data_IF_996013652467
#
_entry.id   IF_996013652467
#
_cell.length_a   1.000
_cell.length_b   1.000
_cell.length_c   1.000
_cell.angle_alpha   90.00
_cell.angle_beta   90.00
_cell.angle_gamma   90.00
#
_symmetry.space_group_name_H-M   'P 1'
#
loop_
_entity.id
_entity.type
_entity.pdbx_description
1 polymer ?
#
# COMPACT_ATOMS: atom_id res chain seq x y z
N UNK A 1 25.08 -26.61 64.54
CA UNK A 1 27.14 -26.97 63.96
C UNK A 1 26.65 -28.41 63.05
N UNK A 2 26.63 -28.24 61.97
CA UNK A 2 26.25 -27.34 60.43
C UNK A 2 26.26 -27.82 59.84
N UNK A 3 25.20 -27.29 58.88
CA UNK A 3 25.16 -27.54 57.34
C UNK A 3 25.92 -26.88 56.39
N UNK A 4 26.30 -27.25 55.77
CA UNK A 4 26.92 -26.85 54.25
C UNK A 4 27.94 -28.36 53.61
N UNK A 5 27.62 -28.12 52.52
CA UNK A 5 27.67 -27.21 51.32
C UNK A 5 26.92 -27.93 50.01
N UNK A 6 25.65 -28.27 49.71
CA UNK A 6 25.21 -28.54 48.45
C UNK A 6 25.26 -27.59 47.58
N UNK A 7 26.10 -26.95 46.28
CA UNK A 7 25.90 -26.41 45.62
C UNK A 7 25.17 -26.43 44.40
N UNK A 8 23.78 -25.29 44.80
CA UNK A 8 22.76 -25.54 43.37
C UNK A 8 23.07 -24.78 42.62
N UNK A 9 23.45 -24.58 41.40
CA UNK A 9 23.90 -23.30 40.44
C UNK A 9 22.56 -23.57 39.90
N UNK A 10 21.33 -22.61 40.09
CA UNK A 10 20.53 -21.99 39.32
C UNK A 10 21.16 -21.14 38.12
N UNK A 11 20.93 -21.94 36.81
CA UNK A 11 21.56 -21.33 35.69
C UNK A 11 20.11 -20.30 34.86
N UNK A 12 19.95 -19.32 35.68
CA UNK A 12 19.26 -18.09 34.99
C UNK A 12 19.64 -18.46 33.81
N UNK A 13 19.13 -19.19 32.50
CA UNK A 13 19.41 -18.57 31.23
C UNK A 13 18.01 -17.60 30.45
N UNK A 14 18.96 -16.28 30.18
CA UNK A 14 17.79 -15.14 30.32
C UNK A 14 18.75 -14.26 28.88
N UNK A 15 17.89 -14.00 28.32
CA UNK A 15 18.07 -13.31 26.96
C UNK A 15 19.63 -12.80 26.02
N UNK A 16 19.43 -14.01 24.99
CA UNK A 16 19.91 -14.02 23.73
C UNK A 16 19.27 -13.91 22.49
N UNK A 17 18.04 -14.59 22.54
CA UNK A 17 17.25 -13.65 20.98
C UNK A 17 16.67 -12.92 20.49
N UNK A 18 16.64 -11.57 21.43
CA UNK A 18 16.22 -10.10 21.00
C UNK A 18 17.45 -9.75 20.28
N UNK A 19 18.99 -9.91 21.01
CA UNK A 19 20.21 -9.19 20.05
C UNK A 19 19.86 -9.51 18.56
N UNK A 20 20.01 -11.01 18.70
CA UNK A 20 20.25 -11.53 17.22
C UNK A 20 19.29 -10.92 16.24
N UNK A 21 18.22 -11.09 16.60
CA UNK A 21 16.80 -10.70 15.14
C UNK A 21 16.97 -9.28 14.83
N UNK A 22 16.98 -8.75 16.20
CA UNK A 22 17.08 -6.97 16.02
C UNK A 22 18.18 -6.59 14.61
N UNK A 23 19.35 -7.20 14.94
CA UNK A 23 20.83 -7.19 14.35
C UNK A 23 20.52 -7.55 13.48
N UNK A 24 19.46 -8.56 12.58
CA UNK A 24 19.17 -9.08 11.46
C UNK A 24 18.83 -8.50 10.52
N UNK A 25 17.44 -7.59 11.23
CA UNK A 25 16.93 -6.94 10.45
C UNK A 25 17.83 -5.82 10.11
N UNK A 26 18.35 -4.69 11.43
CA UNK A 26 18.89 -3.64 11.20
C UNK A 26 20.05 -4.09 9.96
N UNK A 27 20.67 -4.96 10.11
CA UNK A 27 21.74 -5.33 8.99
C UNK A 27 21.13 -5.63 7.14
N UNK A 28 19.98 -6.06 7.20
CA UNK A 28 19.10 -6.50 6.19
C UNK A 28 18.83 -4.97 5.40
N UNK A 29 18.11 -4.06 6.67
CA UNK A 29 17.86 -2.93 5.91
C UNK A 29 19.11 -1.95 5.59
N UNK A 30 19.91 -1.70 6.27
CA UNK A 30 21.53 -1.08 5.87
C UNK A 30 21.92 -2.21 4.69
N UNK A 31 22.20 -3.16 4.59
CA UNK A 31 22.36 -3.88 3.30
C UNK A 31 21.36 -3.47 1.72
N UNK A 32 20.08 -3.14 2.06
CA UNK A 32 19.19 -2.80 1.17
C UNK A 32 19.69 -1.00 0.73
N UNK A 33 19.50 -0.40 1.60
CA UNK A 33 19.94 1.09 1.80
C UNK A 33 21.26 1.27 0.34
N UNK A 34 22.00 0.26 1.21
CA UNK A 34 23.45 0.36 0.02
C UNK A 34 23.35 -0.14 -1.53
N UNK A 35 22.44 -1.13 -1.40
CA UNK A 35 22.16 -1.86 -2.66
C UNK A 35 21.07 -0.76 -3.82
N UNK A 36 20.63 -0.04 -3.02
CA UNK A 36 19.51 1.26 -3.70
C UNK A 36 20.37 2.02 -4.36
N UNK A 37 21.23 2.20 -3.26
CA UNK A 37 21.78 4.05 -3.26
C UNK A 37 22.31 4.19 -4.66
N UNK A 38 22.91 3.52 -5.50
CA UNK A 38 23.31 3.67 -7.01
C UNK A 38 22.24 3.31 -7.90
N UNK A 39 21.37 2.57 -8.08
CA UNK A 39 19.93 2.37 -8.76
C UNK A 39 19.19 3.67 -8.51
N UNK A 40 18.89 4.31 -7.20
CA UNK A 40 18.67 5.58 -7.31
C UNK A 40 18.77 7.00 -7.44
N UNK A 41 20.46 7.06 -7.34
CA UNK A 41 20.74 7.85 -7.72
C UNK A 41 20.69 8.49 -9.46
N UNK A 42 20.68 7.00 -10.01
CA UNK A 42 20.70 7.09 -11.70
C UNK A 42 19.70 7.40 -11.88
N UNK A 43 17.96 6.92 -10.74
CA UNK A 43 16.99 7.69 -11.68
C UNK A 43 16.79 8.88 -11.23
N UNK A 44 17.53 9.54 -10.52
CA UNK A 44 17.45 10.64 -9.55
C UNK A 44 18.37 11.92 -10.75
N UNK A 45 19.52 11.40 -11.43
CA UNK A 45 20.48 11.94 -12.75
C UNK A 45 19.65 12.35 -13.77
N UNK A 46 18.69 11.18 -13.96
CA UNK A 46 17.34 11.10 -15.05
C UNK A 46 16.43 11.75 -15.06
N UNK A 47 15.97 12.13 -13.64
CA UNK A 47 14.70 12.35 -13.14
C UNK A 47 13.46 11.64 -13.49
N UNK A 48 13.82 10.57 -13.11
CA UNK A 48 12.20 9.26 -13.73
C UNK A 48 11.33 9.12 -13.50
N UNK A 49 10.35 8.80 -14.26
CA UNK A 49 8.85 8.87 -14.04
C UNK A 49 8.81 8.13 -12.76
N UNK A 50 7.31 8.07 -12.26
CA UNK A 50 6.39 7.36 -11.06
C UNK A 50 6.83 5.71 -11.67
N UNK A 51 6.56 5.40 -12.54
CA UNK A 51 6.13 4.61 -13.28
C UNK A 51 7.97 3.66 -13.08
N UNK A 52 9.02 3.69 -13.60
CA UNK A 52 10.53 3.61 -13.17
C UNK A 52 10.76 3.20 -11.54
N UNK A 53 10.18 4.61 -11.23
CA UNK A 53 10.29 4.71 -9.67
C UNK A 53 9.97 3.11 -8.95
N UNK A 54 8.57 3.51 -9.33
CA UNK A 54 7.71 2.12 -8.80
C UNK A 54 8.27 0.93 -8.63
N UNK A 55 9.10 0.52 -9.88
CA UNK A 55 9.50 -1.04 -9.70
C UNK A 55 10.78 -1.09 -8.74
N UNK A 56 11.52 0.06 -8.28
CA UNK A 56 12.82 0.29 -7.69
C UNK A 56 12.19 0.04 -6.31
N UNK A 57 10.87 0.74 -5.76
CA UNK A 57 9.84 0.90 -4.46
C UNK A 57 9.83 -0.77 -4.43
N UNK A 58 9.13 -1.51 -4.95
CA UNK A 58 8.65 -2.92 -5.01
C UNK A 58 10.02 -3.73 -4.54
N UNK A 59 10.80 -3.34 -5.19
CA UNK A 59 12.19 -4.41 -4.66
C UNK A 59 12.44 -3.81 -3.39
N UNK A 60 12.70 -2.41 -2.78
CA UNK A 60 12.89 -2.17 -1.66
C UNK A 60 12.03 -2.61 -0.80
N UNK A 61 10.70 -2.63 -0.56
CA UNK A 61 9.67 -2.95 0.00
C UNK A 61 10.30 -4.49 0.30
N UNK A 62 10.48 -5.39 -0.78
CA UNK A 62 10.74 -6.72 -0.48
C UNK A 62 12.07 -7.33 -0.34
N UNK A 63 13.00 -6.41 -0.88
CA UNK A 63 14.37 -6.77 0.40
C UNK A 63 14.78 -6.06 1.53
N UNK A 64 14.89 -5.00 1.40
CA UNK A 64 14.90 -4.16 2.69
C UNK A 64 13.97 -4.20 3.73
N UNK A 65 12.46 -4.53 3.44
CA UNK A 65 11.38 -4.44 4.30
C UNK A 65 10.71 -5.36 4.93
N UNK A 66 11.50 -6.98 3.93
CA UNK A 66 10.33 -8.21 4.01
C UNK A 66 9.39 -8.38 3.62
N UNK A 67 8.82 -7.44 2.89
CA UNK A 67 7.69 -7.78 2.33
C UNK A 67 7.45 -8.99 0.65
N UNK A 68 6.79 -9.57 1.33
CA UNK A 68 6.37 -10.87 -0.26
C UNK A 68 5.84 -9.88 -1.25
N UNK A 69 6.53 -9.75 -2.47
CA UNK A 69 6.11 -8.77 -3.55
C UNK A 69 4.66 -9.95 -3.97
N UNK A 70 4.48 -11.35 -3.68
CA UNK A 70 3.19 -12.02 -4.14
C UNK A 70 2.23 -12.24 -3.32
N UNK A 71 2.20 -12.16 -1.87
CA UNK A 71 1.47 -12.44 -0.82
C UNK A 71 1.31 -11.24 -0.33
N UNK A 72 2.12 -9.84 -0.03
CA UNK A 72 1.85 -8.78 0.92
C UNK A 72 1.85 -7.73 0.22
N UNK A 73 2.37 -7.65 -1.44
CA UNK A 73 2.66 -6.25 -2.33
C UNK A 73 0.87 -6.61 -3.09
N UNK A 74 0.59 -5.62 -3.97
CA UNK A 74 -0.56 -5.73 -4.73
C UNK A 74 -0.95 -4.57 -5.17
N UNK A 75 -1.01 -4.56 -6.87
CA UNK A 75 -1.45 -3.62 -7.62
C UNK A 75 -2.92 -3.72 -7.94
N UNK A 76 -3.51 -4.62 -7.55
CA UNK A 76 -5.09 -4.51 -8.17
C UNK A 76 -6.11 -3.68 -7.27
N UNK A 77 -5.52 -3.33 -5.99
CA UNK A 77 -6.57 -2.32 -5.22
C UNK A 77 -7.11 -0.72 -5.54
N UNK A 78 -7.74 -0.83 -6.65
CA UNK A 78 -8.60 -0.06 -6.88
C UNK A 78 -10.17 0.31 -7.21
N UNK A 79 -10.32 1.51 -5.89
CA UNK A 79 -11.79 2.12 -5.62
C UNK A 79 -12.02 2.68 -6.75
N UNK A 80 -13.54 2.52 -7.18
CA UNK A 80 -14.32 3.08 -8.07
C UNK A 80 -14.13 4.64 -8.35
N UNK A 81 -13.10 4.70 -9.27
CA UNK A 81 -12.72 6.15 -9.63
C UNK A 81 -11.42 6.16 -9.90
N UNK A 82 -10.41 5.24 -8.85
CA UNK A 82 -9.16 6.34 -8.58
C UNK A 82 -8.35 4.90 -7.90
N UNK A 83 -7.17 4.81 -8.90
CA UNK A 83 -5.71 3.29 -8.74
C UNK A 83 -4.72 4.08 -7.35
N UNK A 84 -4.68 3.55 -6.08
CA UNK A 84 -3.42 3.59 -5.80
C UNK A 84 -2.42 2.76 -6.69
N UNK A 85 -1.29 2.79 -6.09
CA UNK A 85 -0.09 2.43 -6.73
C UNK A 85 0.40 0.67 -6.51
N UNK A 86 0.58 0.86 -5.24
CA UNK A 86 0.45 -0.62 -4.36
C UNK A 86 -0.19 -0.59 -3.36
N UNK A 87 -0.58 -1.91 -2.38
CA UNK A 87 -1.58 -1.83 -1.28
C UNK A 87 -0.57 -3.11 -0.71
N UNK A 88 0.20 -2.90 0.77
CA UNK A 88 0.04 -3.73 1.37
C UNK A 88 -0.99 -4.59 1.97
N UNK A 89 -1.39 -6.17 2.13
CA UNK A 89 -1.90 -6.93 2.42
C UNK A 89 -1.51 -7.95 3.60
N UNK A 90 -1.86 -7.49 4.35
CA UNK A 90 -1.34 -8.36 5.72
C UNK A 90 -2.60 -9.40 5.93
N UNK A 91 -2.23 -10.72 6.42
CA UNK A 91 -3.95 -11.28 6.83
C UNK A 91 -4.96 -11.61 5.77
N UNK A 92 -5.11 -11.17 4.88
CA UNK A 92 -6.12 -10.57 4.27
C UNK A 92 -7.18 -9.59 3.90
N UNK A 93 -6.20 -8.40 5.06
CA UNK A 93 -7.00 -6.87 5.49
C UNK A 93 -6.28 -5.98 5.03
N UNK A 94 -6.76 -4.79 4.22
CA UNK A 94 -5.27 -3.65 3.88
C UNK A 94 -4.76 -3.21 5.31
N UNK A 95 -3.42 -3.49 4.90
CA UNK A 95 -1.92 -3.25 6.21
C UNK A 95 -1.89 -1.70 6.41
N UNK A 96 -1.26 -1.29 4.73
CA UNK A 96 -0.93 -0.21 4.29
C UNK A 96 -1.45 0.22 2.56
N UNK A 97 -2.06 1.39 2.31
CA UNK A 97 -1.99 1.78 0.77
C UNK A 97 -0.69 3.02 0.94
N UNK A 98 0.08 2.66 -0.75
CA UNK A 98 1.22 3.19 -0.75
C UNK A 98 1.23 3.91 -2.11
N UNK A 99 1.54 4.90 -2.17
CA UNK A 99 2.04 6.40 -2.97
C UNK A 99 3.35 6.17 -3.72
N UNK A 100 3.46 6.32 -4.57
CA UNK A 100 4.61 6.38 -5.57
C UNK A 100 4.77 7.30 -6.06
N UNK A 101 5.78 9.15 -6.45
CA UNK A 101 6.51 10.16 -6.84
C UNK A 101 7.33 9.46 -7.76
N UNK A 102 6.96 10.54 -8.65
CA UNK A 102 8.39 11.02 -9.78
C UNK A 102 9.79 11.25 -8.92
N UNK A 103 10.74 10.89 -8.75
CA UNK A 103 11.97 10.89 -7.84
C UNK A 103 12.39 12.12 -7.70
N UNK A 104 12.12 12.82 -8.39
CA UNK A 104 12.36 14.02 -8.10
C UNK A 104 11.69 14.90 -8.03
N UNK A 105 10.22 14.73 -7.20
CA UNK A 105 9.15 15.20 -6.96
C UNK A 105 9.42 15.37 -5.50
N UNK A 106 9.28 16.59 -4.84
CA UNK A 106 9.46 16.75 -3.39
C UNK A 106 7.71 16.33 -3.16
N UNK A 107 7.82 15.77 -1.77
CA UNK A 107 6.40 14.67 -0.91
C UNK A 107 5.87 15.94 -0.21
N UNK A 108 4.86 15.60 -0.64
CA UNK A 108 3.90 16.56 0.53
C UNK A 108 2.71 15.64 1.19
N UNK A 109 1.60 16.37 2.16
CA UNK A 109 0.34 15.87 2.37
C UNK A 109 -0.69 15.72 1.26
N UNK A 110 -0.54 16.83 0.27
CA UNK A 110 -1.60 16.44 -0.65
C UNK A 110 -1.56 15.22 -1.88
N UNK A 111 0.07 14.45 -1.45
CA UNK A 111 0.38 13.49 -2.20
C UNK A 111 -0.86 12.25 -1.77
N UNK A 112 -1.18 12.23 -0.50
CA UNK A 112 -1.40 11.25 0.16
C UNK A 112 -3.02 10.84 -0.09
N UNK A 113 -4.05 12.10 -0.27
CA UNK A 113 -5.29 12.24 -0.03
C UNK A 113 -6.06 11.37 -0.62
N UNK A 114 -5.85 10.31 -1.87
CA UNK A 114 -6.49 8.85 -1.86
C UNK A 114 -6.13 7.99 -1.22
N UNK A 115 -4.61 7.52 -0.59
CA UNK A 115 -4.59 6.60 0.00
C UNK A 115 -5.00 6.79 1.27
N UNK A 116 -4.92 8.24 1.72
CA UNK A 116 -5.46 8.29 3.03
C UNK A 116 -7.20 8.09 3.25
N UNK A 117 -7.52 8.09 2.22
CA UNK A 117 -9.07 7.97 1.88
C UNK A 117 -9.62 6.32 2.10
N UNK A 118 -8.73 5.98 0.77
CA UNK A 118 -8.67 4.20 1.11
C UNK A 118 -8.36 3.89 2.81
N UNK A 119 -7.51 4.05 3.08
CA UNK A 119 -6.77 3.22 4.56
C UNK A 119 -8.17 3.49 5.46
N UNK A 120 -9.22 5.08 5.06
CA UNK A 120 -9.91 5.15 6.60
C UNK A 120 -11.32 4.05 5.63
N UNK A 121 -11.47 4.25 4.19
CA UNK A 121 -12.77 3.35 4.10
C UNK A 121 -12.31 1.68 4.43
N UNK A 122 -11.00 1.49 4.47
CA UNK A 122 -10.60 -0.24 4.74
C UNK A 122 -10.57 0.12 6.02
N UNK A 123 -10.14 0.91 6.67
CA UNK A 123 -10.01 0.51 8.49
C UNK A 123 -8.39 0.28 8.47
N UNK A 124 -7.58 0.18 7.38
CA UNK A 124 -6.31 0.70 8.02
C UNK A 124 -5.82 1.87 8.60
N UNK A 125 -4.63 1.80 9.34
CA UNK A 125 -4.31 2.97 9.63
C UNK A 125 -2.98 3.53 9.52
N UNK A 126 -2.54 3.06 8.85
CA UNK A 126 -1.07 3.45 8.54
C UNK A 126 -1.28 4.06 6.35
N UNK A 127 -0.42 5.07 5.78
CA UNK A 127 -0.24 5.28 5.14
C UNK A 127 1.75 5.26 4.37
N UNK A 128 1.84 4.80 3.23
CA UNK A 128 3.24 4.96 2.92
C UNK A 128 2.98 6.25 1.43
N UNK A 129 3.85 7.28 1.23
CA UNK A 129 4.14 7.76 -0.05
C UNK A 129 5.90 7.95 0.14
N UNK A 130 6.23 7.29 -1.00
CA UNK A 130 7.70 7.41 -0.99
C UNK A 130 8.04 8.25 -2.66
N UNK A 131 9.26 9.02 -3.18
CA UNK A 131 9.17 8.84 -4.32
C UNK A 131 10.95 7.94 -4.96
N UNK A 132 11.06 6.77 -3.83
CA UNK A 132 12.03 6.25 -4.05
C UNK A 132 12.87 6.10 -3.55
N UNK A 133 13.66 7.65 -3.22
CA UNK A 133 14.90 8.06 -2.21
C UNK A 133 14.52 8.74 -1.23
N UNK A 134 13.33 9.52 -0.64
CA UNK A 134 12.53 9.86 0.26
C UNK A 134 11.31 8.71 0.73
N UNK A 135 11.52 8.49 2.15
CA UNK A 135 10.18 7.61 2.26
C UNK A 135 9.52 7.98 3.67
N UNK A 136 7.95 8.34 3.97
CA UNK A 136 7.42 8.98 4.83
C UNK A 136 6.77 8.30 4.99
N UNK A 137 6.20 7.79 6.20
CA UNK A 137 5.40 6.78 6.72
C UNK A 137 4.64 7.44 7.68
N UNK A 138 2.95 7.43 7.75
CA UNK A 138 2.07 8.18 8.42
C UNK A 138 1.23 7.01 8.89
N UNK A 139 0.90 7.28 10.23
CA UNK A 139 -0.10 6.74 11.21
C UNK A 139 -1.13 7.94 11.07
N UNK A 140 -2.16 6.86 10.49
CA UNK A 140 -3.99 7.75 10.90
C UNK A 140 -3.99 8.08 12.48
N UNK A 141 -4.37 9.14 12.77
CA UNK A 141 -4.80 9.07 14.30
C UNK A 141 -6.17 9.56 14.58
N UNK A 142 -7.19 9.30 15.27
CA UNK A 142 -8.33 9.76 15.76
C UNK A 142 -8.09 10.95 15.72
N UNK A 143 -8.76 12.11 15.17
CA UNK A 143 -9.35 13.02 15.35
C UNK A 143 -9.74 13.14 16.75
N UNK A 144 -9.44 14.42 17.75
CA UNK A 144 -9.98 14.09 19.59
C UNK A 144 -11.63 14.93 19.31
N UNK A 145 -11.41 15.73 17.62
CA UNK A 145 -12.75 16.42 17.61
C UNK A 145 -14.37 15.65 16.41
N UNK A 146 -13.85 14.65 16.73
CA UNK A 146 -14.39 13.72 16.07
C UNK A 146 -14.78 13.56 13.98
N UNK A 147 -13.56 14.46 13.90
CA UNK A 147 -13.24 14.53 12.69
C UNK A 147 -12.31 13.76 11.28
N UNK A 148 -11.96 13.37 10.63
CA UNK A 148 -11.56 12.47 9.84
C UNK A 148 -9.99 11.94 10.00
N UNK A 149 -9.72 10.45 10.08
CA UNK A 149 -8.72 10.42 11.18
C UNK A 149 -7.01 11.67 10.70
N UNK A 150 -6.33 11.82 10.87
CA UNK A 150 -5.30 12.90 10.65
C UNK A 150 -3.69 11.93 10.53
N UNK A 151 -2.88 12.33 9.52
CA UNK A 151 -2.26 11.95 9.28
C UNK A 151 -0.95 12.59 10.19
N UNK A 152 -0.11 11.52 11.03
CA UNK A 152 0.57 11.75 12.11
C UNK A 152 1.94 10.92 11.30
N UNK A 153 3.49 11.95 10.64
CA UNK A 153 4.50 11.19 10.75
C UNK A 153 5.25 10.34 11.53
N UNK A 154 5.18 9.21 11.09
CA UNK A 154 6.43 7.95 12.06
C UNK A 154 7.61 8.06 11.44
N UNK A 155 7.43 7.84 10.14
CA UNK A 155 9.14 7.94 9.65
C UNK A 155 8.85 8.62 8.70
N UNK A 156 10.26 9.69 8.20
CA UNK A 156 10.73 10.49 7.15
C UNK A 156 12.33 10.10 6.63
N UNK A 157 13.20 9.43 5.90
CA UNK A 157 13.67 9.14 5.88
C UNK A 157 14.31 9.41 4.28
N UNK A 158 15.84 9.97 4.08
CA UNK A 158 15.84 10.37 2.58
C UNK A 158 17.19 8.93 2.59
N UNK A 159 16.94 7.68 1.26
CA UNK A 159 18.29 6.98 1.25
C UNK A 159 19.00 7.31 0.79
N UNK A 160 19.25 8.38 0.46
CA UNK A 160 20.41 9.38 -0.26
C UNK A 160 21.49 10.27 0.29
N UNK A 161 20.73 10.57 1.83
CA UNK A 161 21.20 11.29 2.79
C UNK A 161 22.62 10.30 3.76
N UNK A 162 23.29 10.28 3.23
CA UNK A 162 24.76 10.04 3.62
C UNK A 162 25.31 10.12 5.50
N UNK A 163 25.21 11.28 5.74
CA UNK A 163 24.75 11.96 6.75
C UNK A 163 23.64 11.80 7.94
N UNK A 164 22.93 10.63 7.44
CA UNK A 164 21.62 10.64 7.79
C UNK A 164 21.47 8.88 8.17
N UNK A 165 22.47 8.18 7.35
CA UNK A 165 22.53 6.98 7.79
C UNK A 165 21.83 6.12 8.32
N UNK A 166 22.47 6.23 9.82
CA UNK A 166 22.42 5.67 10.92
C UNK A 166 20.64 5.66 11.14
N UNK A 167 20.02 6.82 11.08
CA UNK A 167 19.01 7.66 11.45
C UNK A 167 17.58 6.85 10.43
N UNK A 168 18.73 6.92 9.09
CA UNK A 168 17.94 5.95 8.17
C UNK A 168 17.20 4.84 8.60
N UNK A 169 18.69 4.16 8.54
CA UNK A 169 18.36 2.52 9.29
C UNK A 169 17.16 2.23 10.85
N UNK A 170 17.36 3.23 11.15
CA UNK A 170 16.94 3.29 12.62
C UNK A 170 15.00 3.16 11.92
N UNK A 171 14.94 4.42 10.93
CA UNK A 171 13.70 4.69 10.89
C UNK A 171 13.03 3.38 10.22
N UNK A 172 13.48 2.85 9.12
CA UNK A 172 12.98 2.15 8.70
C UNK A 172 13.03 0.82 9.37
N UNK A 173 13.99 0.31 10.36
CA UNK A 173 13.71 -0.84 11.33
C UNK A 173 12.52 -0.82 11.83
N UNK A 174 11.95 -0.43 11.93
CA UNK A 174 10.51 -0.08 12.41
C UNK A 174 9.38 -0.45 11.60
N UNK A 175 9.74 -0.20 10.45
CA UNK A 175 8.84 -0.71 9.15
C UNK A 175 8.86 -1.90 8.99
N UNK A 176 9.66 -3.14 9.20
CA UNK A 176 9.73 -4.53 9.24
C UNK A 176 8.45 -5.31 9.94
N UNK A 177 7.31 -6.05 9.25
CA UNK A 177 6.01 -6.57 9.84
C UNK A 177 6.42 -7.27 10.98
N UNK A 178 7.60 -8.17 11.49
CA UNK A 178 7.77 -8.53 12.69
C UNK A 178 7.98 -7.53 13.73
N UNK A 179 8.65 -6.23 13.24
CA UNK A 179 8.90 -5.09 14.66
C UNK A 179 7.46 -4.50 14.71
N UNK A 180 6.83 -4.52 13.78
CA UNK A 180 5.96 -3.41 13.71
C UNK A 180 4.38 -4.57 14.70
N UNK A 181 4.70 -5.81 14.92
CA UNK A 181 3.58 -6.90 15.56
C UNK A 181 2.19 -6.59 14.18
N UNK A 182 2.32 -7.68 13.17
CA UNK A 182 1.10 -7.99 12.58
C UNK A 182 0.15 -8.57 14.42
N UNK A 183 -0.82 -7.54 14.03
CA UNK A 183 -2.07 -7.66 15.18
C UNK A 183 -2.45 -9.09 15.12
N UNK A 184 -2.33 -9.42 16.31
CA UNK A 184 -3.47 -10.39 16.67
C UNK A 184 -4.57 -10.29 16.14
N UNK A 185 -5.22 -11.58 15.17
CA UNK A 185 -6.61 -11.21 14.74
C UNK A 185 -7.38 -11.02 15.94
N UNK A 186 -8.67 -9.73 15.93
CA UNK A 186 -8.98 -8.72 16.76
C UNK A 186 -9.65 -8.00 16.80
N UNK A 187 -10.92 -8.67 15.55
CA UNK A 187 -12.71 -8.12 15.61
C UNK A 187 -13.05 -6.63 15.35
N UNK A 188 -13.13 -6.52 13.69
CA UNK A 188 -14.10 -5.46 13.08
C UNK A 188 -15.53 -6.46 12.95
N UNK A 189 -16.10 -6.46 13.85
CA UNK A 189 -17.59 -7.30 13.09
C UNK A 189 -18.18 -6.70 11.96
N UNK A 190 -18.33 -7.29 11.15
CA UNK A 190 -19.16 -6.94 9.98
C UNK A 190 -19.86 -5.96 9.81
N UNK A 191 -19.24 -5.01 9.12
CA UNK A 191 -20.42 -3.81 8.74
C UNK A 191 -20.74 -4.50 7.20
N UNK A 192 -22.07 -5.09 7.02
CA UNK A 192 -22.54 -5.14 6.17
C UNK A 192 -22.92 -3.66 4.94
N UNK A 193 -22.15 -4.10 3.82
CA UNK A 193 -22.97 -2.87 2.70
C UNK A 193 -22.22 -3.52 1.58
N UNK A 194 -22.50 -4.02 0.65
CA UNK A 194 -23.12 -4.08 -0.31
C UNK A 194 -21.55 -4.09 -1.64
N UNK A 195 -20.71 -4.56 -2.05
CA UNK A 195 -20.31 -4.74 -3.29
C UNK A 195 -19.50 -5.43 -3.82
N UNK A 196 -20.59 -6.56 -4.66
CA UNK A 196 -19.76 -7.44 -5.58
C UNK A 196 -19.24 -7.00 -6.61
N UNK A 197 -18.07 -6.97 -6.92
CA UNK A 197 -16.79 -7.13 -7.74
C UNK A 197 -17.42 -8.40 -8.47
N UNK A 198 -18.11 -7.52 -9.75
CA UNK A 198 -18.70 -8.66 -10.96
C UNK A 198 -17.24 -8.84 -11.46
N UNK A 199 -17.07 -9.86 -12.11
CA UNK A 199 -15.40 -10.34 -12.97
C UNK A 199 -16.38 -10.08 -14.41
N UNK A 200 -15.44 -9.48 -14.98
CA UNK A 200 -15.51 -8.39 -16.53
C UNK A 200 -15.57 -9.87 -16.92
N UNK A 201 -17.00 -9.64 -17.99
CA UNK A 201 -17.22 -10.97 -18.81
C UNK A 201 -17.34 -10.25 -20.03
N UNK A 202 -16.22 -11.09 -20.68
CA UNK A 202 -16.23 -11.02 -22.54
C UNK A 202 -17.65 -10.78 -23.62
N UNK A 203 -17.38 -10.05 -24.21
CA UNK A 203 -17.95 -10.20 -25.63
C UNK A 203 -19.48 -10.29 -26.11
N UNK A 204 -20.32 -9.46 -26.64
CA UNK A 204 -21.28 -9.88 -27.23
C UNK A 204 -21.36 -10.72 -28.00
N UNK A 205 -22.35 -11.61 -28.34
CA UNK A 205 -22.89 -12.88 -28.98
C UNK A 205 -23.91 -12.65 -29.50
N UNK A 206 -24.13 -12.30 -30.95
CA UNK A 206 -25.12 -12.64 -32.08
C UNK A 206 -26.60 -12.63 -31.25
N UNK A 207 -27.33 -12.22 -32.42
CA UNK A 207 -28.83 -12.40 -32.11
C UNK A 207 -29.10 -12.07 -33.55
N UNK A 208 -29.29 -13.42 -34.20
CA UNK A 208 -30.19 -13.38 -35.03
C UNK A 208 -31.31 -14.02 -35.05
N UNK A 209 -32.51 -13.04 -35.41
CA UNK A 209 -33.45 -14.34 -36.12
C UNK A 209 -35.26 -14.24 -35.91
N UNK A 210 -36.26 -14.00 -36.78
CA UNK A 210 -37.23 -13.92 -36.93
C UNK A 210 -38.14 -13.38 -35.20
N UNK A 211 -39.60 -12.41 -36.21
CA UNK A 211 -40.21 -12.70 -37.70
C UNK A 211 -41.37 -12.63 -37.29
N UNK A 212 -42.32 -11.77 -38.01
CA UNK A 212 -44.06 -11.43 -37.58
C UNK A 212 -44.35 -9.82 -37.94
N UNK A 213 -44.82 -10.25 -39.16
CA UNK A 213 -45.66 -9.18 -40.01
C UNK A 213 -46.87 -9.81 -40.45
N UNK A 214 -47.65 -9.14 -41.06
CA UNK A 214 -48.66 -8.03 -41.40
C UNK A 214 -49.93 -7.85 -41.04
N UNK A 215 -50.57 -6.46 -41.10
CA UNK A 215 -51.33 -5.96 -41.74
C UNK A 215 -52.18 -4.47 -41.35
N UNK A 216 -52.39 -3.83 -41.99
CA UNK A 216 -53.63 -2.86 -42.72
C UNK A 216 -54.06 -1.95 -41.65
N UNK A 217 -54.67 -1.20 -42.11
CA UNK A 217 -55.11 -0.13 -43.56
C UNK A 217 -54.92 1.25 -43.32
N UNK A 218 -55.30 2.07 -44.04
CA UNK A 218 -56.24 3.19 -44.59
C UNK A 218 -56.71 4.55 -43.90
N UNK A 219 -56.40 5.46 -44.94
CA UNK A 219 -57.22 6.76 -44.38
C UNK A 219 -56.22 7.99 -44.80
N UNK A 220 -56.38 8.02 -46.27
CA UNK A 220 -57.34 8.83 -47.55
C UNK A 220 -57.12 10.81 -47.29
N UNK A 221 -56.61 11.07 -48.39
CA UNK A 221 -56.79 12.55 -49.01
C UNK A 221 -56.86 13.73 -48.08
N UNK A 222 -56.26 14.88 -48.39
CA UNK A 222 -56.24 15.76 -49.95
C UNK A 222 -55.40 16.93 -49.81
N UNK A 223 -55.33 16.98 -51.16
CA UNK A 223 -54.13 18.54 -51.08
C UNK A 223 -55.19 19.43 -51.95
N UNK A 224 -55.07 20.76 -51.89
CA UNK A 224 -54.33 21.44 -53.33
C UNK A 224 -54.16 22.59 -52.93
N UNK A 225 -53.02 23.49 -53.84
CA UNK A 225 -52.91 24.65 -54.06
C UNK A 225 -51.58 25.41 -54.51
N UNK A 226 -51.30 24.98 -56.08
CA UNK A 226 -49.63 25.89 -56.37
C UNK A 226 -50.40 27.42 -56.45
N UNK A 227 -49.33 28.20 -57.05
CA UNK A 227 -48.89 28.42 -58.08
C UNK A 227 -47.53 28.91 -58.53
N UNK A 228 -47.29 28.50 -60.04
CA UNK A 228 -46.14 29.47 -60.92
C UNK A 228 -45.13 28.50 -61.15
#
# INVERSE_FOLDING_TARGET
MDAEETQVMARTGQFTTTVTWETSVRGRVAAAIDRFSGPLTDLAERDANDGDTRMLVADFFSVGLNFSKFQDLTTEYRTSGDSIDYAIILEGELFAPIEVRRIGQDLDLRNIQMARRLAVDEGADWVFLTNGRVWRVYHLRPDPGGGAPQPVTVVDVDLLDEEAYERNVDGLFHLDPRVRGARPAGRAAPLARGGRARPAGRGPAQRRGRGGGPRSAAGRLRAPGAPR
#
